data_IF_386810530168
#
_entry.id   IF_386810530168
#
_cell.length_a   1.000
_cell.length_b   1.000
_cell.length_c   1.000
_cell.angle_alpha   90.00
_cell.angle_beta   90.00
_cell.angle_gamma   90.00
#
_symmetry.space_group_name_H-M   'P 1'
#
loop_
_entity.id
_entity.type
_entity.pdbx_description
1 polymer ?
#
# COMPACT_ATOMS: atom_id res chain seq x y z
N UNK A 1 16.50 3.97 -22.27
CA UNK A 1 15.45 4.50 -21.55
C UNK A 1 15.52 5.79 -21.16
N UNK A 2 16.37 5.96 -20.91
CA UNK A 2 17.11 7.88 -20.21
C UNK A 2 17.23 8.60 -21.04
N UNK A 3 17.39 8.24 -22.11
CA UNK A 3 17.82 9.55 -22.98
C UNK A 3 16.63 10.04 -24.34
N UNK A 4 15.89 8.63 -24.25
CA UNK A 4 14.46 9.08 -25.04
C UNK A 4 13.50 10.10 -23.59
N UNK A 5 13.63 9.97 -22.44
CA UNK A 5 12.66 10.50 -21.38
C UNK A 5 13.64 12.12 -21.44
N UNK A 6 14.28 12.32 -21.63
CA UNK A 6 15.21 13.35 -21.69
C UNK A 6 15.06 14.07 -22.88
N UNK A 7 14.67 13.72 -24.08
CA UNK A 7 14.67 14.42 -25.40
C UNK A 7 12.51 14.62 -25.02
N UNK A 8 11.91 13.57 -24.36
CA UNK A 8 10.59 13.69 -24.42
C UNK A 8 9.88 13.93 -23.08
N UNK A 9 9.56 14.89 -22.62
CA UNK A 9 8.89 15.14 -21.27
C UNK A 9 7.74 14.56 -21.12
N UNK A 10 6.80 14.94 -22.59
CA UNK A 10 5.40 15.01 -22.06
C UNK A 10 5.27 13.21 -22.44
N UNK A 11 6.36 12.25 -23.26
CA UNK A 11 5.79 11.01 -23.50
C UNK A 11 6.53 10.45 -21.82
N UNK A 12 7.41 10.71 -21.12
CA UNK A 12 7.88 10.34 -19.54
C UNK A 12 6.42 10.63 -18.81
N UNK A 13 5.60 11.64 -18.81
CA UNK A 13 4.24 12.01 -18.36
C UNK A 13 2.65 11.33 -18.40
N UNK A 14 3.19 10.93 -19.50
CA UNK A 14 1.68 9.92 -20.14
C UNK A 14 2.46 8.77 -19.93
N UNK A 15 3.34 8.11 -19.53
CA UNK A 15 3.78 6.68 -18.82
C UNK A 15 3.66 6.78 -17.08
N UNK A 16 3.79 8.09 -16.48
CA UNK A 16 3.74 8.27 -15.43
C UNK A 16 2.10 8.00 -14.69
N UNK A 17 1.55 8.57 -15.89
CA UNK A 17 -0.14 8.84 -15.56
C UNK A 17 -0.63 7.62 -16.17
N UNK A 18 -0.11 6.84 -17.16
CA UNK A 18 -0.81 5.51 -17.42
C UNK A 18 -0.74 4.61 -16.28
N UNK A 19 0.83 4.51 -15.79
CA UNK A 19 1.19 3.72 -14.63
C UNK A 19 0.56 3.78 -12.96
N UNK A 20 0.50 5.09 -13.28
CA UNK A 20 -0.70 5.64 -12.25
C UNK A 20 -1.81 5.03 -11.95
N UNK A 21 -2.44 5.25 -13.04
CA UNK A 21 -3.89 4.67 -13.32
C UNK A 21 -4.27 3.79 -12.80
N UNK A 22 -2.75 2.42 -13.55
CA UNK A 22 -3.00 0.99 -13.34
C UNK A 22 -2.84 0.51 -12.10
N UNK A 23 -1.93 1.37 -11.12
CA UNK A 23 -1.67 1.08 -9.75
C UNK A 23 -3.12 1.21 -9.23
N UNK A 24 -3.70 2.43 -9.29
CA UNK A 24 -5.18 2.65 -8.65
C UNK A 24 -6.04 1.75 -8.98
N UNK A 25 -6.32 1.23 -10.20
CA UNK A 25 -6.95 -0.11 -11.10
C UNK A 25 -6.74 -1.62 -9.88
N UNK A 26 -5.10 -1.59 -9.85
CA UNK A 26 -5.10 -2.74 -9.43
C UNK A 26 -5.23 -2.66 -7.76
N UNK A 27 -4.78 -1.73 -7.04
CA UNK A 27 -5.13 -1.36 -5.58
C UNK A 27 -7.04 -1.55 -5.33
N UNK A 28 -7.44 -1.47 -6.26
CA UNK A 28 -8.81 -1.14 -6.30
C UNK A 28 -9.47 -2.76 -6.37
N UNK A 29 -8.75 -3.18 -7.59
CA UNK A 29 -9.32 -4.80 -7.46
C UNK A 29 -9.12 -6.08 -6.22
N UNK A 30 -7.73 -5.57 -6.04
CA UNK A 30 -7.14 -6.56 -4.81
C UNK A 30 -8.02 -6.13 -3.62
N UNK A 31 -8.47 -4.67 -3.54
CA UNK A 31 -9.66 -4.35 -2.21
C UNK A 31 -10.77 -5.24 -2.57
N UNK A 32 -11.45 -5.18 -3.59
CA UNK A 32 -12.54 -5.46 -4.16
C UNK A 32 -12.74 -7.23 -3.92
N UNK A 33 -11.56 -7.37 -4.17
CA UNK A 33 -11.38 -9.21 -4.15
C UNK A 33 -10.99 -9.15 -2.42
N UNK A 34 -10.16 -8.68 -1.65
CA UNK A 34 -10.22 -9.00 -0.32
C UNK A 34 -11.27 -9.10 0.18
N UNK A 35 -12.24 -7.96 0.32
CA UNK A 35 -12.95 -7.65 1.58
C UNK A 35 -15.06 -7.63 0.44
N UNK A 36 -14.71 -8.11 -0.46
CA UNK A 36 -15.95 -7.98 -1.56
C UNK A 36 -16.60 -6.67 -1.65
N UNK A 37 -16.42 -5.39 -1.21
CA UNK A 37 -16.86 -4.08 -1.69
C UNK A 37 -16.54 -3.63 -2.68
N UNK A 38 -17.45 -2.78 -2.84
CA UNK A 38 -17.72 -1.73 -3.97
C UNK A 38 -16.98 -0.14 -2.89
N UNK A 39 -15.88 0.24 -3.95
CA UNK A 39 -14.96 1.23 -3.76
C UNK A 39 -15.26 2.31 -3.95
N UNK A 40 -15.68 3.59 -3.38
CA UNK A 40 -16.86 4.77 -3.70
C UNK A 40 -15.57 5.84 -3.00
N UNK A 41 -15.59 6.33 -4.27
CA UNK A 41 -14.68 8.18 -3.74
C UNK A 41 -15.30 8.96 -3.31
N UNK A 42 -15.20 9.12 -2.12
CA UNK A 42 -16.44 10.39 -1.54
C UNK A 42 -15.39 11.04 0.20
N UNK A 43 -15.23 11.84 0.32
CA UNK A 43 -15.06 12.75 1.28
C UNK A 43 -16.07 12.36 2.78
N UNK A 44 -16.99 12.42 2.36
CA UNK A 44 -17.93 11.91 3.23
C UNK A 44 -17.78 10.88 4.03
N UNK A 45 -16.39 9.88 4.13
CA UNK A 45 -16.16 8.65 4.54
C UNK A 45 -14.65 9.05 5.62
N UNK A 46 -14.31 10.08 5.24
CA UNK A 46 -13.60 10.89 6.38
C UNK A 46 -14.46 11.12 8.32
N UNK A 47 -15.46 10.94 8.11
CA UNK A 47 -16.03 10.89 9.40
C UNK A 47 -15.90 9.73 10.04
N UNK A 48 -15.99 8.66 9.24
CA UNK A 48 -16.28 7.23 9.62
C UNK A 48 -14.19 6.81 9.95
N UNK A 49 -13.42 7.74 9.63
CA UNK A 49 -12.23 6.97 9.72
C UNK A 49 -11.72 8.22 10.64
N UNK A 50 -12.46 9.60 11.34
CA UNK A 50 -12.30 10.14 12.80
C UNK A 50 -13.08 8.99 13.76
N UNK A 51 -14.25 8.42 12.90
CA UNK A 51 -14.75 7.40 14.25
C UNK A 51 -13.60 6.32 15.08
N UNK A 52 -12.67 5.48 13.38
CA UNK A 52 -12.55 4.70 13.90
C UNK A 52 -11.06 4.56 14.39
N UNK A 53 -10.07 6.33 14.34
CA UNK A 53 -8.99 6.78 15.07
C UNK A 53 -9.62 7.29 16.61
N UNK A 54 -10.86 7.39 17.20
CA UNK A 54 -11.18 7.84 18.20
C UNK A 54 -11.18 6.75 19.13
N UNK A 55 -12.34 5.73 18.40
CA UNK A 55 -12.65 4.65 18.83
C UNK A 55 -11.93 3.68 19.05
N UNK A 56 -11.43 2.80 18.43
CA UNK A 56 -10.58 1.64 18.17
C UNK A 56 -9.36 2.35 18.42
N UNK A 57 -8.43 3.06 17.70
CA UNK A 57 -7.03 3.11 18.22
C UNK A 57 -6.87 3.82 18.63
N UNK A 58 -7.65 4.25 19.98
CA UNK A 58 -7.74 5.82 21.17
C UNK A 58 -6.40 7.17 20.62
N UNK A 59 -6.38 7.73 19.65
CA UNK A 59 -5.76 8.54 18.52
C UNK A 59 -6.10 9.67 18.85
N UNK A 60 -6.04 10.44 19.57
CA UNK A 60 -6.94 11.80 19.88
C UNK A 60 -6.51 12.82 18.55
N UNK A 61 -5.39 12.95 18.82
CA UNK A 61 -4.75 13.73 17.35
C UNK A 61 -4.99 13.67 15.87
N UNK A 62 -5.61 11.78 15.49
CA UNK A 62 -5.94 11.31 14.24
C UNK A 62 -6.87 11.82 14.16
N UNK A 63 -7.79 11.59 14.60
CA UNK A 63 -9.05 11.43 14.82
C UNK A 63 -9.45 12.75 14.66
N UNK A 64 -8.86 13.98 15.56
CA UNK A 64 -8.95 15.61 15.69
C UNK A 64 -8.59 16.01 13.65
N UNK A 65 -7.58 15.45 13.37
CA UNK A 65 -7.12 15.63 11.97
C UNK A 65 -8.54 15.46 10.67
N UNK A 66 -8.88 14.05 11.13
CA UNK A 66 -10.26 13.46 10.38
C UNK A 66 -11.22 14.14 10.32
N UNK A 67 -11.93 14.35 11.75
CA UNK A 67 -12.94 15.42 11.90
C UNK A 67 -12.80 16.65 11.33
N UNK A 68 -11.60 16.95 11.21
CA UNK A 68 -11.29 18.33 10.57
C UNK A 68 -11.47 18.31 9.17
N UNK A 69 -10.27 17.87 8.89
CA UNK A 69 -11.08 17.02 7.10
C UNK A 69 -12.19 16.56 6.82
N UNK A 70 -12.87 16.11 7.38
CA UNK A 70 -14.05 16.38 7.01
C UNK A 70 -15.21 17.63 6.98
N UNK A 71 -14.90 17.84 8.15
CA UNK A 71 -15.82 19.23 7.86
C UNK A 71 -15.29 20.58 6.73
N UNK A 72 -14.31 20.34 6.53
CA UNK A 72 -13.44 21.20 5.50
C UNK A 72 -14.33 20.71 4.30
N UNK A 73 -13.96 19.41 3.65
CA UNK A 73 -14.64 19.27 2.34
C UNK A 73 -16.31 18.28 2.38
N UNK A 74 -16.66 18.35 3.42
CA UNK A 74 -18.30 18.22 3.77
C UNK A 74 -18.50 19.25 4.55
N UNK A 75 -18.71 20.33 4.44
CA UNK A 75 -19.13 21.61 5.16
C UNK A 75 -20.73 21.31 5.42
N UNK A 76 -21.34 20.97 4.62
CA UNK A 76 -22.97 20.32 4.62
C UNK A 76 -23.17 19.50 4.58
N UNK A 77 -22.36 18.15 4.91
CA UNK A 77 -22.66 16.75 5.64
C UNK A 77 -23.40 16.62 6.49
N UNK A 78 -24.30 15.36 6.72
CA UNK A 78 -24.58 15.24 7.77
C UNK A 78 -24.55 14.94 8.77
N UNK A 79 -23.30 14.95 9.43
CA UNK A 79 -22.17 14.48 10.64
C UNK A 79 -21.43 15.66 10.61
N UNK A 80 -21.67 17.31 10.14
CA UNK A 80 -20.75 18.42 10.55
C UNK A 80 -21.21 18.37 11.98
N UNK A 81 -22.50 18.95 12.96
CA UNK A 81 -22.56 18.97 13.70
C UNK A 81 -21.90 18.37 15.10
N UNK A 82 -22.12 16.68 14.65
CA UNK A 82 -21.36 15.77 15.38
C UNK A 82 -19.75 15.93 15.45
N UNK A 83 -19.47 15.98 14.23
CA UNK A 83 -17.62 16.24 14.21
C UNK A 83 -17.16 17.51 14.89
N UNK A 84 -17.94 18.64 14.65
CA UNK A 84 -17.74 20.02 15.89
C UNK A 84 -17.94 19.34 17.22
N UNK A 85 -18.63 18.85 17.47
CA UNK A 85 -19.07 18.71 18.96
C UNK A 85 -18.29 17.63 19.29
N UNK A 86 -17.69 16.51 18.91
CA UNK A 86 -16.59 15.62 18.83
C UNK A 86 -15.43 16.76 19.30
N UNK A 87 -15.00 17.58 18.00
CA UNK A 87 -13.45 18.31 18.11
C UNK A 87 -13.54 19.33 19.35
N UNK A 88 -14.40 19.78 19.54
CA UNK A 88 -14.58 20.55 21.00
C UNK A 88 -14.34 19.97 22.31
N UNK A 89 -14.45 18.85 22.28
CA UNK A 89 -14.51 18.03 23.44
C UNK A 89 -12.77 17.11 23.41
N UNK A 90 -12.22 17.02 22.60
CA UNK A 90 -11.08 16.56 22.24
C UNK A 90 -9.95 17.66 22.87
N UNK A 91 -10.24 18.60 23.49
CA UNK A 91 -9.36 19.73 23.46
C UNK A 91 -7.85 19.65 23.56
N UNK A 92 -7.72 19.47 22.06
CA UNK A 92 -6.61 19.73 21.15
C UNK A 92 -5.93 20.72 20.38
N UNK A 93 -4.82 20.95 20.47
CA UNK A 93 -3.92 22.54 19.58
C UNK A 93 -3.59 21.67 18.25
N UNK A 94 -4.66 22.29 17.21
CA UNK A 94 -4.21 22.13 15.78
C UNK A 94 -2.60 21.91 15.52
N UNK A 95 -2.40 23.20 16.21
CA UNK A 95 -0.86 23.64 15.75
C UNK A 95 0.55 22.29 15.66
N UNK A 96 -0.05 21.68 17.00
CA UNK A 96 1.24 20.19 17.09
C UNK A 96 0.84 19.12 16.10
N UNK A 97 -0.52 19.30 15.15
CA UNK A 97 -0.14 18.16 13.69
C UNK A 97 0.62 18.87 12.96
N UNK A 98 0.50 19.93 12.34
CA UNK A 98 1.13 20.40 11.49
C UNK A 98 3.23 19.91 10.72
N UNK A 99 3.26 19.96 10.00
CA UNK A 99 4.62 19.52 9.82
C UNK A 99 5.52 21.25 10.51
N UNK A 100 6.90 20.71 10.78
CA UNK A 100 8.18 21.92 11.01
C UNK A 100 8.51 22.30 9.16
N UNK A 101 7.93 23.46 9.01
CA UNK A 101 8.21 23.59 7.55
C UNK A 101 10.03 24.11 7.56
N UNK A 102 10.50 23.59 6.61
CA UNK A 102 11.58 24.40 6.46
C UNK A 102 12.70 24.28 5.24
N UNK A 103 12.58 24.90 4.68
CA UNK A 103 12.90 25.66 3.50
C UNK A 103 11.88 24.78 2.63
N UNK A 104 12.50 23.73 1.48
CA UNK A 104 11.31 22.82 0.94
C UNK A 104 11.08 21.63 1.70
N UNK A 105 11.47 21.30 2.64
CA UNK A 105 11.40 20.26 3.40
C UNK A 105 9.73 20.40 4.33
N UNK A 106 8.92 18.93 4.84
CA UNK A 106 8.12 18.84 5.79
C UNK A 106 8.89 18.13 6.46
N UNK A 107 8.81 18.34 8.21
CA UNK A 107 8.82 17.21 8.65
C UNK A 107 7.68 16.96 9.83
N UNK A 108 7.66 15.47 9.55
CA UNK A 108 6.79 15.05 11.03
C UNK A 108 6.85 14.26 12.03
N UNK A 109 6.31 14.83 13.26
CA UNK A 109 6.77 13.75 14.42
C UNK A 109 6.23 12.00 13.72
N UNK A 110 6.35 11.55 14.64
CA UNK A 110 6.42 9.83 14.61
C UNK A 110 4.44 9.54 14.59
N UNK A 111 3.56 8.73 14.48
CA UNK A 111 1.95 8.95 14.30
C UNK A 111 1.74 10.24 13.89
N UNK A 112 1.97 10.72 12.99
CA UNK A 112 0.99 12.00 12.32
C UNK A 112 0.61 11.62 11.31
N UNK A 113 -0.52 12.13 11.00
CA UNK A 113 -1.10 11.92 9.79
C UNK A 113 -0.57 12.75 8.19
N UNK A 114 -0.16 12.32 7.38
CA UNK A 114 0.52 12.97 5.89
C UNK A 114 -1.06 13.26 5.23
N UNK A 115 -1.91 12.84 5.15
CA UNK A 115 -3.69 12.82 4.46
C UNK A 115 -4.39 11.71 4.96
N UNK A 116 -5.32 11.44 4.80
CA UNK A 116 -6.05 10.31 4.29
C UNK A 116 -6.83 9.91 3.13
N UNK A 117 -7.02 8.28 2.90
CA UNK A 117 -8.09 8.31 1.86
C UNK A 117 -9.58 9.16 1.71
N UNK A 118 -9.89 9.46 0.73
CA UNK A 118 -10.90 10.13 0.36
C UNK A 118 -10.77 11.77 0.60
N UNK A 119 -9.46 12.10 0.83
CA UNK A 119 -9.31 13.89 0.68
C UNK A 119 -8.41 14.27 -0.31
N UNK A 120 -9.05 15.71 -0.59
CA UNK A 120 -8.60 15.76 -1.74
C UNK A 120 -6.71 15.86 -2.16
N UNK A 121 -6.15 15.27 -2.52
CA UNK A 121 -4.87 16.00 -2.85
C UNK A 121 -3.93 16.43 -3.79
N UNK A 122 -3.08 17.60 -3.10
CA UNK A 122 -2.61 18.63 -4.32
C UNK A 122 -1.23 18.29 -4.57
N UNK A 123 -0.22 17.22 -3.53
CA UNK A 123 0.58 17.43 -3.53
C UNK A 123 0.98 15.70 -3.22
N UNK A 124 2.19 15.32 -4.43
CA UNK A 124 3.40 13.78 -4.08
C UNK A 124 4.39 14.68 -3.11
N UNK A 125 4.64 12.93 -2.59
CA UNK A 125 5.68 13.37 -1.55
C UNK A 125 7.07 12.21 -1.91
N UNK A 126 8.22 12.95 -1.85
CA UNK A 126 9.56 11.88 -1.84
C UNK A 126 10.03 12.18 -0.61
N UNK A 127 10.26 10.71 0.44
CA UNK A 127 10.42 10.31 1.57
C UNK A 127 12.09 10.81 1.46
N UNK A 128 12.59 11.96 2.45
CA UNK A 128 14.09 11.75 2.51
C UNK A 128 14.82 11.17 3.52
N UNK A 129 14.01 11.09 4.66
CA UNK A 129 14.18 10.48 5.56
C UNK A 129 12.93 9.86 6.76
N UNK A 130 13.22 8.84 7.06
CA UNK A 130 12.07 7.79 8.02
C UNK A 130 11.65 7.09 7.23
N UNK A 131 9.99 6.48 8.17
CA UNK A 131 8.86 5.35 6.79
C UNK A 131 8.00 6.05 7.39
N UNK A 132 7.01 6.08 6.00
CA UNK A 132 5.13 6.33 5.80
C UNK A 132 4.91 4.69 5.84
N UNK A 133 3.85 4.70 6.76
CA UNK A 133 2.98 3.58 6.76
C UNK A 133 1.55 4.23 5.59
N UNK A 134 1.34 3.28 4.46
CA UNK A 134 0.25 3.37 3.73
C UNK A 134 -0.65 2.36 4.46
N UNK A 135 -2.19 2.38 4.49
CA UNK A 135 -2.83 1.45 4.86
C UNK A 135 -4.31 2.66 4.18
N UNK A 136 -5.82 1.14 4.15
CA UNK A 136 -6.80 1.64 4.02
C UNK A 136 -7.30 1.17 5.53
N UNK A 137 -8.95 1.27 5.36
CA UNK A 137 -9.68 1.35 6.62
C UNK A 137 -10.40 0.68 5.80
N UNK A 138 -11.11 -1.02 6.51
CA UNK A 138 -12.46 -1.31 5.94
C UNK A 138 -12.77 -2.07 7.12
N UNK A 139 -14.16 -2.46 7.15
CA UNK A 139 -14.55 -2.96 8.20
C UNK A 139 -14.09 -2.92 9.68
N UNK A 140 -13.97 -1.87 9.50
CA UNK A 140 -13.31 -0.99 11.05
C UNK A 140 -11.90 -1.54 11.44
N UNK A 141 -11.04 -2.23 10.22
CA UNK A 141 -9.82 -2.93 10.39
C UNK A 141 -8.89 -2.13 9.63
N UNK A 142 -7.46 -1.73 10.18
CA UNK A 142 -6.43 -1.20 9.10
C UNK A 142 -5.67 -2.19 8.48
N UNK A 143 -5.88 -2.12 7.51
CA UNK A 143 -5.15 -2.81 6.00
C UNK A 143 -4.02 -2.60 5.73
N UNK A 144 -3.16 -2.81 6.41
CA UNK A 144 -1.99 -2.22 6.02
C UNK A 144 -1.14 -2.74 4.48
N UNK A 145 -1.54 -1.41 3.62
CA UNK A 145 -1.02 -2.07 1.87
C UNK A 145 0.55 -1.72 1.58
N UNK A 146 1.55 -0.99 2.56
CA UNK A 146 3.01 -1.18 2.24
C UNK A 146 3.67 0.08 3.69
N UNK A 147 4.49 -0.74 3.40
CA UNK A 147 5.74 0.18 4.67
C UNK A 147 7.04 0.94 3.76
N UNK A 148 6.85 2.45 3.42
CA UNK A 148 7.76 3.14 2.68
C UNK A 148 8.56 3.49 3.39
N UNK A 149 10.05 3.78 2.63
CA UNK A 149 11.44 4.11 3.05
C UNK A 149 12.12 5.29 2.33
N UNK A 150 13.34 5.68 2.85
CA UNK A 150 13.88 7.01 1.89
C UNK A 150 13.86 6.39 0.57
N UNK A 151 13.75 7.58 -0.27
CA UNK A 151 13.37 7.24 -1.41
C UNK A 151 12.63 6.91 -2.25
N UNK A 152 11.34 6.36 -1.41
CA UNK A 152 10.21 6.34 -1.97
C UNK A 152 9.22 7.53 -2.23
N UNK A 153 8.33 7.49 -3.32
CA UNK A 153 7.02 8.16 -3.80
C UNK A 153 6.10 7.90 -3.39
N UNK A 154 4.98 8.91 -3.11
CA UNK A 154 4.16 8.47 -2.59
C UNK A 154 2.68 9.77 -2.66
N UNK A 155 1.61 9.34 -2.63
CA UNK A 155 0.51 10.73 -2.80
C UNK A 155 0.72 11.01 -4.86
N UNK A 156 1.11 10.17 -5.59
CA UNK A 156 1.49 10.45 -7.10
C UNK A 156 -0.16 10.40 -7.66
N UNK A 157 -1.17 9.33 -7.28
CA UNK A 157 -2.22 8.80 -7.94
C UNK A 157 -3.14 10.16 -7.78
N UNK A 158 -2.99 10.92 -7.08
CA UNK A 158 -4.19 11.94 -6.70
C UNK A 158 -4.39 13.26 -7.41
N UNK A 159 -3.07 12.88 -7.63
CA UNK A 159 -2.15 14.64 -8.55
C UNK A 159 -2.42 13.98 -9.99
N UNK A 160 -2.14 12.93 -10.53
CA UNK A 160 -1.84 12.74 -11.65
C UNK A 160 -3.08 12.07 -12.53
N UNK A 161 -4.35 11.86 -11.73
CA UNK A 161 -5.12 11.18 -11.67
C UNK A 161 -6.64 12.53 -11.75
N UNK A 162 -6.38 13.56 -11.14
CA UNK A 162 -7.30 14.77 -10.03
C UNK A 162 -8.42 13.91 -9.15
N UNK A 163 -8.04 13.05 -8.74
CA UNK A 163 -9.08 12.16 -8.22
C UNK A 163 -8.62 12.30 -6.33
N UNK A 164 -9.51 11.90 -5.60
CA UNK A 164 -8.82 11.57 -4.03
C UNK A 164 -8.09 10.44 -3.85
N UNK A 165 -7.61 10.74 -2.85
CA UNK A 165 -6.09 10.00 -1.80
C UNK A 165 -6.97 8.85 -1.80
N UNK A 166 -6.19 7.37 -2.51
CA UNK A 166 -6.50 6.28 -2.72
C UNK A 166 -6.06 5.49 -1.62
N UNK A 167 -5.63 5.93 -0.35
CA UNK A 167 -5.15 5.44 0.71
C UNK A 167 -4.89 6.44 2.06
N UNK A 168 -4.58 6.23 3.01
CA UNK A 168 -4.53 6.38 3.91
C UNK A 168 -2.88 6.65 4.02
N UNK A 169 -1.89 7.92 4.97
CA UNK A 169 -0.42 8.03 5.23
C UNK A 169 -0.39 8.25 6.00
N UNK A 170 0.53 7.83 7.19
CA UNK A 170 0.79 8.33 8.68
C UNK A 170 2.64 7.68 8.54
N UNK A 171 3.06 8.49 9.20
CA UNK A 171 4.40 8.40 9.71
C UNK A 171 4.49 7.13 10.66
N UNK A 172 5.50 6.53 10.48
CA UNK A 172 5.64 5.45 11.13
C UNK A 172 6.88 5.70 12.32
N UNK A 173 8.10 6.28 11.38
CA UNK A 173 8.83 7.16 12.22
C UNK A 173 9.11 8.66 12.15
N UNK A 174 9.98 9.60 13.09
CA UNK A 174 10.28 10.82 12.07
C UNK A 174 10.50 11.00 11.01
N UNK A 175 9.64 11.74 9.91
CA UNK A 175 9.46 11.78 8.27
C UNK A 175 10.17 13.38 8.19
N UNK A 176 10.59 12.92 7.03
CA UNK A 176 11.18 14.21 6.37
C UNK A 176 10.85 14.24 4.89
N UNK A 177 9.88 14.96 4.59
CA UNK A 177 9.49 15.14 2.84
C UNK A 177 9.70 15.40 2.41
N UNK A 178 9.99 15.89 0.96
CA UNK A 178 9.66 17.16 -0.09
C UNK A 178 8.42 16.89 -0.79
N UNK A 179 7.26 17.93 -0.75
CA UNK A 179 6.61 18.04 -1.51
C UNK A 179 6.59 18.54 -2.79
N UNK A 180 5.89 17.98 -3.98
CA UNK A 180 5.78 18.42 -4.70
C UNK A 180 3.92 18.33 -5.39
N UNK A 181 3.88 20.05 -5.47
CA UNK A 181 2.75 20.04 -6.01
C UNK A 181 2.67 19.43 -7.78
N UNK A 182 1.28 19.51 -8.29
CA UNK A 182 1.47 19.60 -9.82
C UNK A 182 2.22 19.92 -10.95
N UNK A 183 2.32 21.65 -10.50
CA UNK A 183 3.09 22.50 -11.29
C UNK A 183 4.04 22.05 -11.40
N UNK A 184 4.92 21.95 -9.99
CA UNK A 184 6.62 21.68 -9.86
C UNK A 184 6.46 20.41 -10.43
N UNK A 185 5.60 19.09 -10.36
CA UNK A 185 6.10 18.17 -10.85
C UNK A 185 6.65 17.88 -12.30
N UNK A 186 5.76 18.71 -12.85
CA UNK A 186 5.72 18.94 -14.60
C UNK A 186 7.92 19.26 -15.02
N UNK A 187 8.03 20.31 -13.92
CA UNK A 187 9.50 21.36 -13.89
C UNK A 187 10.13 20.20 -13.92
N UNK A 188 9.96 19.18 -12.10
CA UNK A 188 10.81 18.89 -12.15
C UNK A 188 11.50 16.82 -12.90
N UNK A 189 10.23 16.61 -13.26
CA UNK A 189 10.20 15.40 -14.68
C UNK A 189 11.24 16.26 -15.72
N UNK A 190 10.89 17.29 -15.96
CA UNK A 190 11.55 18.13 -17.41
C UNK A 190 13.42 18.44 -17.12
N UNK A 191 13.55 18.98 -15.92
CA UNK A 191 14.85 19.45 -15.47
C UNK A 191 15.51 18.22 -14.79
N UNK A 192 15.05 17.22 -14.44
CA UNK A 192 15.76 15.74 -13.53
C UNK A 192 15.07 14.97 -14.02
N UNK A 193 15.74 14.56 -15.38
CA UNK A 193 14.93 13.17 -15.69
C UNK A 193 15.07 12.04 -14.73
N UNK A 194 16.22 11.74 -14.52
CA UNK A 194 16.59 10.70 -13.39
C UNK A 194 15.52 10.44 -12.69
N UNK A 195 15.02 11.25 -11.63
CA UNK A 195 13.62 11.42 -11.22
C UNK A 195 12.64 11.04 -11.79
N UNK A 196 12.15 11.25 -12.77
CA UNK A 196 11.03 10.48 -13.62
C UNK A 196 11.57 8.90 -13.99
N UNK A 197 12.68 9.03 -14.18
CA UNK A 197 13.15 7.26 -14.52
C UNK A 197 12.96 6.46 -12.92
N UNK A 198 13.37 7.21 -11.84
CA UNK A 198 13.09 6.34 -10.60
C UNK A 198 11.51 6.00 -9.98
N UNK A 199 10.87 7.44 -10.65
CA UNK A 199 9.46 7.39 -10.46
C UNK A 199 8.19 6.06 -11.21
N UNK A 200 9.34 6.27 -12.64
CA UNK A 200 8.24 4.70 -13.19
C UNK A 200 9.23 3.60 -12.82
N UNK A 201 10.01 3.37 -12.41
CA UNK A 201 10.67 2.15 -11.63
C UNK A 201 10.21 1.38 -10.85
N UNK A 202 9.83 2.65 -9.44
CA UNK A 202 9.05 2.33 -8.29
C UNK A 202 7.79 1.90 -8.69
N UNK A 203 6.48 2.49 -9.49
CA UNK A 203 5.21 2.57 -9.84
C UNK A 203 5.22 1.05 -10.46
N UNK A 204 6.02 0.38 -11.47
CA UNK A 204 6.42 -0.51 -12.30
C UNK A 204 6.41 -1.68 -11.32
N UNK A 205 7.22 -1.29 -10.21
CA UNK A 205 7.34 -2.48 -9.05
C UNK A 205 6.49 -2.78 -8.36
N UNK A 206 5.54 -2.00 -8.14
CA UNK A 206 4.88 -1.66 -7.44
C UNK A 206 3.56 -2.64 -8.20
N UNK A 207 3.10 -1.95 -9.05
CA UNK A 207 2.73 -2.65 -10.31
C UNK A 207 2.75 -4.20 -10.49
N UNK A 208 3.81 -4.64 -10.65
CA UNK A 208 4.10 -5.76 -10.67
C UNK A 208 4.15 -7.04 -8.88
N UNK A 209 4.10 -6.27 -7.95
CA UNK A 209 3.87 -6.46 -6.68
C UNK A 209 2.32 -7.20 -6.69
N UNK A 210 1.79 -6.19 -6.57
CA UNK A 210 0.22 -6.05 -6.45
C UNK A 210 -0.42 -6.96 -7.50
N UNK A 211 -0.12 -7.29 -8.94
CA UNK A 211 -0.43 -8.23 -9.76
C UNK A 211 -0.37 -9.58 -9.43
N UNK A 212 1.12 -9.66 -9.26
CA UNK A 212 0.99 -11.18 -8.18
C UNK A 212 0.60 -11.49 -7.16
N UNK A 213 0.40 -10.25 -6.50
CA UNK A 213 -0.49 -10.76 -4.96
C UNK A 213 -1.88 -11.10 -5.59
N UNK A 214 -2.80 -10.06 -6.49
CA UNK A 214 -3.96 -10.73 -7.39
C UNK A 214 -3.87 -11.78 -7.72
N UNK A 215 -2.61 -12.90 -8.70
CA UNK A 215 -2.60 -13.57 -8.40
C UNK A 215 -2.48 -14.72 -7.67
N UNK A 216 -1.84 -14.74 -6.90
CA UNK A 216 -1.70 -15.66 -5.81
C UNK A 216 -3.31 -15.32 -5.01
N UNK A 217 -4.31 -14.37 -4.66
CA UNK A 217 -5.34 -14.97 -4.28
C UNK A 217 -6.31 -14.92 -5.10
N UNK A 218 -5.78 -15.82 -6.18
CA UNK A 218 -6.71 -16.55 -6.78
C UNK A 218 -6.72 -18.22 -7.03
N UNK A 219 -5.33 -18.31 -5.73
CA UNK A 219 -5.10 -19.97 -6.04
C UNK A 219 -5.99 -20.32 -4.97
N UNK A 220 -7.23 -21.59 -5.16
CA UNK A 220 -7.93 -22.15 -4.34
C UNK A 220 -6.98 -22.49 -2.63
N UNK A 221 -5.95 -23.40 -3.20
CA UNK A 221 -5.44 -23.56 -1.91
C UNK A 221 -4.70 -22.68 -1.20
N UNK A 222 -5.03 -22.59 -0.14
CA UNK A 222 -4.21 -21.11 1.36
C UNK A 222 -3.45 -21.82 1.89
N UNK A 223 -2.76 -23.17 1.54
CA UNK A 223 -1.22 -23.06 1.92
C UNK A 223 -0.55 -22.62 0.39
N UNK A 224 -0.63 -22.87 -0.77
CA UNK A 224 -0.07 -22.16 -1.69
C UNK A 224 0.35 -20.80 -1.56
N UNK A 225 -0.92 -20.29 -1.30
CA UNK A 225 -1.18 -18.74 -0.94
C UNK A 225 -0.47 -18.16 -0.17
N UNK A 226 0.19 -18.86 1.10
CA UNK A 226 0.93 -18.65 2.10
C UNK A 226 2.07 -18.80 1.51
N UNK A 227 2.73 -20.06 1.19
CA UNK A 227 4.10 -19.54 0.54
C UNK A 227 4.62 -18.88 -0.89
N UNK A 228 3.06 -18.33 -1.79
CA UNK A 228 3.40 -17.66 -2.82
C UNK A 228 3.47 -16.24 -2.18
N UNK A 229 3.03 -15.85 -1.37
CA UNK A 229 3.14 -14.36 -1.07
C UNK A 229 4.41 -14.48 -0.11
N UNK A 230 5.36 -15.35 0.52
CA UNK A 230 6.50 -15.58 1.08
C UNK A 230 7.64 -15.52 -0.37
N UNK A 231 7.17 -16.26 -1.27
CA UNK A 231 8.17 -15.87 -2.91
C UNK A 231 8.26 -14.64 -3.41
N UNK A 232 6.99 -14.02 -3.34
CA UNK A 232 6.64 -12.49 -3.46
C UNK A 232 7.20 -11.54 -2.59
N UNK A 233 7.40 -11.98 -1.65
CA UNK A 233 8.07 -10.56 -0.81
C UNK A 233 9.40 -11.52 -0.80
N UNK A 234 10.00 -12.58 -1.36
CA UNK A 234 11.97 -12.39 -1.67
C UNK A 234 11.84 -12.20 -2.99
N UNK A 235 11.05 -12.40 -3.87
CA UNK A 235 11.47 -11.40 -4.66
C UNK A 235 11.29 -9.88 -4.82
N UNK A 236 10.62 -9.34 -3.68
CA UNK A 236 10.21 -7.69 -3.83
C UNK A 236 11.77 -7.59 -2.78
N UNK A 237 12.38 -7.92 -2.30
CA UNK A 237 13.74 -7.66 -1.38
C UNK A 237 14.60 -8.22 -1.98
N UNK A 238 14.63 -8.82 -3.15
CA UNK A 238 15.46 -8.99 -4.19
C UNK A 238 15.86 -9.84 -3.34
N UNK A 239 15.68 -11.22 -2.50
CA UNK A 239 17.00 -12.03 -1.87
C UNK A 239 16.92 -13.30 -2.99
N UNK A 240 18.45 -13.84 -3.52
CA UNK A 240 18.40 -15.05 -4.08
C UNK A 240 18.24 -16.28 -3.53
N UNK A 241 17.52 -17.47 -4.21
CA UNK A 241 17.54 -18.13 -3.97
C UNK A 241 18.63 -19.20 -3.62
N UNK A 242 19.54 -19.10 -2.36
CA UNK A 242 20.68 -19.82 -2.30
C UNK A 242 20.42 -21.11 -1.55
N UNK A 243 21.17 -22.39 -2.03
CA UNK A 243 20.88 -23.48 -0.72
C UNK A 243 21.38 -22.96 0.55
N UNK A 244 20.61 -23.57 1.87
CA UNK A 244 20.87 -22.77 2.71
C UNK A 244 21.03 -21.42 3.41
N UNK A 245 20.13 -20.50 2.68
CA UNK A 245 20.27 -19.48 2.95
C UNK A 245 19.08 -19.26 3.67
N UNK A 246 18.80 -18.75 5.15
CA UNK A 246 17.21 -18.46 5.89
C UNK A 246 17.18 -16.70 5.33
N UNK A 247 15.95 -16.64 5.74
CA UNK A 247 15.60 -14.74 5.86
C UNK A 247 14.78 -14.76 6.82
N UNK A 248 14.86 -13.37 7.70
CA UNK A 248 13.78 -12.78 8.26
C UNK A 248 13.05 -11.50 7.27
N UNK A 249 11.72 -12.16 7.41
CA UNK A 249 10.61 -11.16 6.33
C UNK A 249 10.48 -9.86 8.01
N UNK A 250 10.37 -8.88 7.51
CA UNK A 250 9.94 -7.75 7.79
C UNK A 250 8.21 -7.73 7.85
N UNK A 251 7.75 -8.94 7.93
CA UNK A 251 6.42 -9.34 8.08
C UNK A 251 6.28 -10.19 8.99
N UNK A 252 5.05 -10.16 10.05
CA UNK A 252 4.05 -10.58 10.90
C UNK A 252 2.89 -11.31 10.41
N UNK A 253 2.64 -12.78 11.46
CA UNK A 253 1.01 -13.69 10.65
C UNK A 253 0.39 -12.57 10.23
N UNK A 254 -0.40 -11.62 11.39
CA UNK A 254 -1.76 -10.65 10.34
C UNK A 254 -1.06 -10.15 9.54
N UNK A 255 0.20 -9.38 8.88
CA UNK A 255 0.49 -8.72 7.17
C UNK A 255 0.52 -10.13 6.53
N UNK A 256 0.90 -10.98 6.46
CA UNK A 256 0.66 -12.19 5.84
C UNK A 256 -0.83 -12.72 5.32
N UNK A 257 -0.86 -12.77 6.70
CA UNK A 257 -2.64 -13.45 6.19
C UNK A 257 -4.05 -12.32 5.49
N UNK A 258 -3.20 -10.69 5.98
CA UNK A 258 -3.76 -9.71 4.76
C UNK A 258 -3.33 -10.15 3.69
N UNK A 259 -1.89 -10.14 3.40
CA UNK A 259 -1.72 -10.24 2.31
C UNK A 259 -2.03 -11.45 1.15
N UNK A 260 -2.59 -12.51 1.90
CA UNK A 260 -3.30 -13.71 1.18
C UNK A 260 -5.01 -13.47 1.43
N UNK A 261 -5.46 -12.56 1.72
CA UNK A 261 -6.93 -12.07 2.06
C UNK A 261 -7.61 -13.17 2.56
N UNK A 262 -6.93 -13.62 3.47
CA UNK A 262 -7.36 -14.80 4.44
C UNK A 262 -7.93 -14.45 5.83
N UNK A 263 -8.98 -14.74 6.58
CA UNK A 263 -9.56 -14.47 7.83
C UNK A 263 -8.52 -14.48 8.54
N UNK A 264 -8.17 -13.64 10.14
CA UNK A 264 -7.23 -14.20 11.00
C UNK A 264 -7.70 -15.20 11.61
N UNK A 265 -8.54 -15.80 12.00
CA UNK A 265 -9.04 -17.15 12.51
C UNK A 265 -8.62 -18.08 12.17
N UNK A 266 -8.93 -18.69 10.96
CA UNK A 266 -9.02 -19.60 10.08
C UNK A 266 -7.26 -19.60 9.60
N UNK A 267 -6.78 -18.55 8.95
CA UNK A 267 -5.72 -18.19 8.66
C UNK A 267 -4.66 -18.11 9.58
N UNK A 268 -5.06 -18.00 11.20
CA UNK A 268 -3.61 -18.50 12.26
C UNK A 268 -4.23 -20.41 12.42
N UNK A 269 -5.07 -21.01 12.15
CA UNK A 269 -5.05 -22.15 12.40
C UNK A 269 -4.15 -22.94 11.11
N UNK A 270 -4.51 -22.43 10.09
CA UNK A 270 -3.38 -22.67 8.77
C UNK A 270 -2.48 -22.82 9.34
N UNK A 271 -1.63 -21.19 9.47
CA UNK A 271 -0.44 -21.22 10.16
C UNK A 271 0.39 -21.98 11.01
N UNK A 272 -0.62 -22.49 12.31
CA UNK A 272 0.00 -23.54 12.99
C UNK A 272 0.09 -24.87 12.90
N UNK A 273 -1.15 -25.61 11.62
CA UNK A 273 -0.66 -26.51 11.32
C UNK A 273 0.77 -26.40 10.01
N UNK A 274 1.08 -25.28 9.44
CA UNK A 274 2.18 -25.25 8.55
C UNK A 274 3.57 -25.10 9.62
N UNK A 275 3.37 -24.54 10.65
CA UNK A 275 4.79 -24.77 11.58
C UNK A 275 4.70 -25.79 12.32
N UNK A 276 3.65 -26.74 12.16
CA UNK A 276 4.03 -28.41 12.40
C UNK A 276 4.45 -28.67 11.45
N UNK A 277 4.16 -29.16 10.51
CA UNK A 277 4.69 -29.95 9.21
C UNK A 277 6.05 -29.42 8.30
N UNK A 278 6.38 -27.89 8.59
CA UNK A 278 7.31 -27.13 7.64
C UNK A 278 7.93 -26.41 8.75
N UNK A 279 9.32 -27.53 9.46
CA UNK A 279 10.13 -26.69 10.60
C UNK A 279 10.86 -25.40 10.36
N UNK A 280 10.94 -25.69 8.76
CA UNK A 280 12.03 -24.24 7.90
C UNK A 280 10.89 -22.65 8.47
N UNK A 281 9.49 -22.44 8.50
CA UNK A 281 8.91 -22.14 8.98
C UNK A 281 8.79 -21.73 10.52
N UNK A 282 9.18 -20.48 10.80
CA UNK A 282 9.38 -20.23 12.31
C UNK A 282 8.72 -18.34 12.26
N UNK A 283 9.07 -18.58 13.87
CA UNK A 283 8.71 -16.93 14.27
C UNK A 283 9.97 -16.48 14.99
N UNK A 284 10.28 -15.21 14.66
CA UNK A 284 11.37 -14.64 15.67
C UNK A 284 11.21 -13.62 15.60
N UNK A 285 11.17 -12.64 17.31
CA UNK A 285 10.59 -11.31 17.45
C UNK A 285 9.56 -10.83 16.79
N UNK A 286 8.57 -11.93 16.54
CA UNK A 286 7.54 -11.75 16.43
C UNK A 286 7.08 -11.53 14.51
N UNK A 287 8.61 -11.57 14.10
CA UNK A 287 8.04 -11.48 12.58
C UNK A 287 8.53 -13.13 11.93
N UNK A 288 8.44 -13.47 10.96
CA UNK A 288 8.18 -14.73 9.76
C UNK A 288 9.79 -14.96 9.78
N UNK A 289 10.28 -15.64 10.30
CA UNK A 289 11.79 -16.16 10.01
C UNK A 289 11.66 -17.64 9.03
N UNK A 290 12.16 -17.90 7.98
CA UNK A 290 11.79 -18.87 7.10
C UNK A 290 13.77 -19.64 6.80
N UNK A 291 14.07 -20.73 7.07
CA UNK A 291 15.15 -21.63 6.91
C UNK A 291 15.26 -21.93 5.53
N UNK A 292 16.42 -22.29 4.74
CA UNK A 292 16.54 -23.20 3.45
C UNK A 292 15.30 -22.20 2.78
N UNK A 293 15.32 -20.88 2.47
CA UNK A 293 14.36 -20.24 1.53
C UNK A 293 14.25 -21.10 0.18
N UNK A 294 14.85 -21.67 -0.29
CA UNK A 294 14.70 -22.45 -1.63
C UNK A 294 14.04 -23.62 -1.79
N UNK A 295 13.86 -23.60 -0.44
CA UNK A 295 12.37 -24.98 -0.10
C UNK A 295 11.03 -24.04 -0.22
N UNK A 296 10.81 -22.46 0.01
CA UNK A 296 9.62 -21.92 -0.40
C UNK A 296 9.41 -22.34 -1.78
N UNK A 297 10.30 -22.13 -2.36
CA UNK A 297 9.78 -22.40 -4.28
C UNK A 297 9.56 -23.33 -4.07
N UNK A 298 10.06 -24.68 -4.07
CA UNK A 298 9.87 -25.90 -4.05
C UNK A 298 8.52 -26.19 -3.76
N UNK A 299 7.96 -25.77 -2.64
CA UNK A 299 6.71 -25.51 -2.02
C UNK A 299 5.68 -25.20 -2.60
N UNK A 300 5.78 -24.43 -3.38
CA UNK A 300 5.30 -23.87 -4.48
C UNK A 300 5.23 -25.23 -5.84
N UNK A 301 6.12 -25.39 -6.19
CA UNK A 301 6.02 -25.88 -7.36
C UNK A 301 5.38 -27.35 -6.81
N UNK A 302 5.33 -27.66 -5.67
CA UNK A 302 4.84 -29.37 -5.64
C UNK A 302 3.37 -29.13 -5.36
N UNK A 303 2.92 -27.67 -4.72
CA UNK A 303 1.51 -27.80 -4.70
C UNK A 303 0.91 -27.52 -5.49
N UNK A 304 1.69 -26.19 -6.74
CA UNK A 304 0.87 -26.08 -8.24
C UNK A 304 0.89 -27.60 -9.36
N UNK A 305 2.32 -28.34 -9.00
CA UNK A 305 1.78 -29.59 -9.51
C UNK A 305 1.13 -30.34 -9.25
N UNK A 306 0.59 -30.39 -8.17
CA UNK A 306 -1.03 -31.59 -7.58
C UNK A 306 -1.77 -31.16 -7.91
N UNK A 307 -2.24 -29.49 -7.94
CA UNK A 307 -3.27 -29.18 -8.75
C UNK A 307 -3.19 -28.82 -9.78
N UNK A 308 -2.41 -30.00 -10.86
CA UNK A 308 -2.50 -29.70 -12.30
C UNK A 308 -2.44 -28.00 -12.64
N UNK A 309 -2.29 -26.58 -12.02
CA UNK A 309 -2.53 -25.66 -12.41
C UNK A 309 -0.72 -24.88 -13.22
N UNK A 310 0.01 -25.89 -14.03
CA UNK A 310 1.57 -25.46 -14.33
C UNK A 310 0.96 -24.29 -15.66
N UNK A 311 -0.48 -24.64 -16.47
CA UNK A 311 -0.73 -23.64 -17.63
C UNK A 311 -0.41 -22.19 -17.10
N UNK A 312 -1.08 -22.25 -15.73
CA UNK A 312 -1.24 -20.34 -15.45
C UNK A 312 0.52 -19.82 -14.86
N UNK A 313 1.45 -20.45 -14.85
CA UNK A 313 2.62 -19.85 -14.48
C UNK A 313 3.63 -19.89 -14.90
N UNK A 314 3.98 -20.86 -16.24
CA UNK A 314 4.69 -20.31 -17.11
C UNK A 314 4.62 -19.45 -18.27
N UNK A 315 4.91 -18.49 -18.42
CA UNK A 315 5.43 -17.50 -19.40
C UNK A 315 4.46 -17.35 -20.30
N UNK A 316 3.85 -15.87 -20.07
CA UNK A 316 2.88 -15.36 -21.63
C UNK A 316 1.52 -15.35 -22.05
N UNK A 317 1.11 -16.47 -21.69
CA UNK A 317 -0.12 -16.82 -22.32
C UNK A 317 -1.38 -16.17 -21.28
N UNK A 318 -1.42 -15.59 -20.10
CA UNK A 318 -1.96 -15.29 -19.21
C UNK A 318 -3.07 -14.01 -19.39
N UNK A 319 -2.48 -13.61 -21.25
CA UNK A 319 -3.05 -12.51 -22.01
C UNK A 319 -5.02 -12.19 -22.45
N UNK A 320 -5.21 -13.34 -22.68
CA UNK A 320 -6.82 -13.69 -23.17
C UNK A 320 -8.09 -13.68 -22.10
N UNK A 321 -7.79 -14.55 -20.83
CA UNK A 321 -8.90 -14.61 -20.17
C UNK A 321 -9.11 -13.27 -19.37
N UNK A 322 -8.13 -12.69 -19.33
CA UNK A 322 -8.53 -11.37 -18.56
C UNK A 322 -9.58 -10.03 -18.95
N UNK A 323 -9.95 -10.66 -20.48
CA UNK A 323 -10.67 -9.44 -21.09
C UNK A 323 -11.99 -9.64 -20.84
N UNK A 324 -12.13 -10.81 -20.56
CA UNK A 324 -13.94 -11.13 -20.27
C UNK A 324 -14.22 -10.70 -19.17
N UNK A 325 -13.20 -10.52 -17.65
CA UNK A 325 -13.59 -9.61 -16.33
C UNK A 325 -13.55 -8.11 -16.68
N UNK A 326 -12.61 -7.66 -18.28
CA UNK A 326 -12.33 -6.56 -17.81
C UNK A 326 -13.73 -5.61 -18.73
N UNK A 327 -14.80 -6.67 -19.11
CA UNK A 327 -16.05 -6.03 -20.38
C UNK A 327 -16.94 -6.09 -19.70
N UNK A 328 -17.19 -6.78 -18.56
CA UNK A 328 -18.63 -6.44 -17.49
C UNK A 328 -18.00 -5.25 -16.55
#
# INVERSE_FOLDING_TARGET
FKDLIIINTSVALKIIRYFSKMLRHYDNLLTKISFNKQIEENPGYLFNIGEFFLNKKKQIENAYYAFSSYIKYCPNGQNVNKAKNIISKLNFNEKDLQPIKENFYLTYQPDRIIFLEHEIGNDLFIIKEGNVKIFKIIDDQEILLNMLKEGDIFGEMAILEDKLRNACAITHTKVKLIPVNKNNFENIVKNYPEIAVKIIEHISQRIWIIHKQIENVLIKDYTARIYGALYIYLEKDRVPLVKGNSYLFDLTIPDLLSFCCLNNEEGRILIKEIMENDKNFQIKDGKIFYKNIENIEKSINVIMRKLHLREGYQKEELFSDYDDILKK
#
